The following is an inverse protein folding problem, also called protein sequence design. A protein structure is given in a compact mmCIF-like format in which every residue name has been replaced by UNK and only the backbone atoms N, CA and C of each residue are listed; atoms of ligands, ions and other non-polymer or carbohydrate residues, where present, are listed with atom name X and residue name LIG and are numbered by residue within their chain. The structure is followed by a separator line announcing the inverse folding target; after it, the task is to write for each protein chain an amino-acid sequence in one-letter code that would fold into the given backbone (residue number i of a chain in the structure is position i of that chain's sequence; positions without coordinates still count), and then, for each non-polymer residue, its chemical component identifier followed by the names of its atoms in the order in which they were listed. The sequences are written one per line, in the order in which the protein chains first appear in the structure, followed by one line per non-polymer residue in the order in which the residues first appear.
data_IF_921348648349
#
_entry.id   IF_921348648349
#
_cell.length_a   1.000
_cell.length_b   1.000
_cell.length_c   1.000
_cell.angle_alpha   90.00
_cell.angle_beta   90.00
_cell.angle_gamma   90.00
#
_symmetry.space_group_name_H-M   'P 1'
#
loop_
_entity.id
_entity.type
_entity.pdbx_description
1 polymer ?
#
# COMPACT_ATOMS: atom_id res chain seq x y z
N UNK A 1 2.99 -8.15 -0.57
CA UNK A 1 1.47 -7.89 0.34
C UNK A 1 0.55 -8.21 -1.26
N UNK A 2 -0.24 -8.63 -1.10
CA UNK A 2 -1.64 -9.22 -1.69
C UNK A 2 -2.85 -8.91 -0.57
N UNK A 3 -3.62 -7.77 -1.26
CA UNK A 3 -5.06 -7.85 -0.05
C UNK A 3 -6.01 -7.77 -1.39
N UNK A 4 -7.19 -8.68 -0.99
CA UNK A 4 -8.07 -9.03 -2.06
C UNK A 4 -9.22 -7.99 -2.15
N UNK A 5 -8.90 -6.68 -1.42
CA UNK A 5 -9.87 -5.41 -1.03
C UNK A 5 -9.26 -4.43 -1.38
N UNK A 6 -9.45 -3.02 -2.23
CA UNK A 6 -8.88 -1.86 -2.45
C UNK A 6 -8.55 -1.14 -0.40
N UNK A 7 -7.54 -0.04 -0.47
CA UNK A 7 -7.78 0.84 0.57
C UNK A 7 -8.66 1.84 0.65
N UNK A 8 -9.35 1.84 -0.45
CA UNK A 8 -10.19 2.99 -0.44
C UNK A 8 -11.64 1.89 -0.24
N UNK A 9 -11.70 0.59 -0.70
CA UNK A 9 -13.10 -0.52 -0.30
C UNK A 9 -13.07 -0.43 1.37
N UNK A 10 -11.88 -0.81 1.99
CA UNK A 10 -11.72 -0.92 3.54
C UNK A 10 -12.43 -0.04 3.88
N UNK A 11 -11.54 0.97 3.65
CA UNK A 11 -11.92 2.56 4.26
C UNK A 11 -13.57 2.55 4.14
N UNK A 12 -14.05 2.67 3.62
CA UNK A 12 -15.78 2.18 2.92
C UNK A 12 -16.68 1.56 4.09
N UNK A 13 -16.06 0.62 4.27
CA UNK A 13 -16.53 -0.42 4.89
C UNK A 13 -16.25 -0.22 6.18
N UNK A 14 -15.55 0.37 6.74
CA UNK A 14 -15.06 0.80 8.01
C UNK A 14 -15.70 2.12 8.20
N UNK A 15 -16.39 2.72 7.55
CA UNK A 15 -16.91 3.92 7.52
C UNK A 15 -16.19 5.05 7.91
N UNK A 16 -15.10 5.06 7.06
CA UNK A 16 -13.89 6.11 7.14
C UNK A 16 -13.30 6.56 5.78
N UNK A 17 -13.18 7.63 5.52
CA UNK A 17 -12.49 8.25 4.37
C UNK A 17 -11.19 7.65 3.98
N UNK A 18 -10.47 7.32 3.08
CA UNK A 18 -9.27 6.61 2.73
C UNK A 18 -8.43 8.05 3.34
N UNK A 19 -7.56 7.27 4.29
CA UNK A 19 -6.87 8.47 5.15
C UNK A 19 -5.15 8.42 4.31
N UNK A 20 -4.59 9.52 4.09
CA UNK A 20 -3.52 9.93 2.99
C UNK A 20 -1.85 9.52 4.52
N UNK A 21 -2.46 9.29 5.80
CA UNK A 21 -1.40 8.87 6.58
C UNK A 21 -2.00 7.20 6.51
N UNK A 22 -2.14 6.74 5.81
CA UNK A 22 -2.72 5.04 6.01
C UNK A 22 -0.94 4.16 5.51
N UNK A 23 -0.27 3.98 6.43
CA UNK A 23 1.09 3.22 6.00
C UNK A 23 1.14 2.41 4.55
N UNK A 24 0.45 2.05 4.13
CA UNK A 24 0.13 1.52 2.36
C UNK A 24 -0.13 2.03 1.82
N UNK A 25 -0.43 3.93 2.18
CA UNK A 25 -0.04 4.54 0.89
C UNK A 25 0.81 4.69 0.18
N UNK A 26 1.47 4.32 -1.21
CA UNK A 26 2.93 4.82 -1.57
C UNK A 26 3.33 5.78 -1.38
N UNK A 27 2.90 6.77 -0.77
CA UNK A 27 4.10 7.68 -0.56
C UNK A 27 4.61 7.25 0.62
N UNK A 28 3.78 6.51 1.72
CA UNK A 28 4.33 6.14 3.33
C UNK A 28 4.66 4.80 2.98
N UNK A 29 4.48 4.00 2.39
CA UNK A 29 5.04 2.70 1.81
C UNK A 29 6.67 3.06 1.96
N UNK A 30 6.82 3.54 0.51
CA UNK A 30 7.88 3.76 -0.45
C UNK A 30 8.98 4.01 0.69
N UNK A 31 9.27 5.36 1.33
CA UNK A 31 10.21 5.10 2.49
C UNK A 31 10.25 4.35 3.38
N UNK A 32 9.22 3.68 4.20
CA UNK A 32 9.54 2.82 5.00
C UNK A 32 10.01 1.66 4.70
N UNK A 33 9.75 1.21 3.28
CA UNK A 33 10.62 -0.39 2.41
C UNK A 33 11.97 -0.06 2.52
N UNK A 34 11.99 1.48 2.00
CA UNK A 34 13.51 2.22 1.76
C UNK A 34 14.61 2.17 2.87
N UNK A 35 13.71 2.30 3.96
CA UNK A 35 14.72 2.42 5.35
C UNK A 35 14.69 1.28 5.71
N UNK A 36 14.37 -0.11 5.44
CA UNK A 36 14.35 -1.72 5.57
C UNK A 36 15.31 -2.51 4.45
N UNK A 37 15.75 -1.50 3.32
CA UNK A 37 16.29 -2.04 2.40
C UNK A 37 15.88 -2.63 1.51
N UNK A 38 14.59 -2.21 1.17
CA UNK A 38 13.42 -2.81 0.09
C UNK A 38 13.17 -1.86 -1.04
N UNK A 39 12.64 -2.18 -1.78
CA UNK A 39 12.72 -0.69 -3.14
C UNK A 39 10.90 -1.44 -3.98
N UNK A 40 10.59 -0.58 -4.18
CA UNK A 40 8.88 -0.93 -4.19
C UNK A 40 8.67 -0.71 -5.56
N UNK A 41 9.13 -2.36 -5.81
CA UNK A 41 8.90 -2.52 -7.59
C UNK A 41 7.59 -2.68 -8.15
N UNK A 42 6.27 -2.64 -7.66
CA UNK A 42 5.08 -2.33 -8.32
C UNK A 42 3.77 -2.21 -6.95
N UNK A 43 3.14 -1.23 -7.34
CA UNK A 43 2.06 -0.85 -6.43
C UNK A 43 1.07 -0.56 -7.25
N UNK A 44 -0.55 -1.59 -6.81
CA UNK A 44 -1.62 -1.37 -7.34
C UNK A 44 -2.77 -1.09 -6.23
N UNK A 45 -3.09 0.11 -6.18
CA UNK A 45 -4.88 0.69 -5.36
C UNK A 45 -5.56 0.42 -6.11
N UNK A 46 -6.04 -0.28 -6.08
CA UNK A 46 -7.22 -0.75 -7.18
C UNK A 46 -8.63 -0.42 -6.25
N UNK A 47 -9.79 -0.03 -6.71
CA UNK A 47 -10.63 -0.09 -5.93
C UNK A 47 -11.21 -1.63 -5.29
N UNK A 48 -10.77 -2.56 -5.67
CA UNK A 48 -10.92 -4.36 -6.03
C UNK A 48 -9.71 -4.84 -5.00
N UNK A 49 -8.87 -4.54 -5.31
CA UNK A 49 -7.75 -5.26 -4.65
C UNK A 49 -6.26 -4.30 -5.02
N UNK A 50 -5.45 -4.67 -3.39
CA UNK A 50 -4.61 -3.79 -3.29
C UNK A 50 -3.04 -5.00 -3.75
N UNK A 51 -2.10 -4.72 -4.15
CA UNK A 51 -1.02 -4.91 -4.93
C UNK A 51 0.51 -4.56 -4.28
N UNK A 52 1.50 -4.85 -3.38
CA UNK A 52 2.49 -4.25 -3.32
C UNK A 52 3.54 -4.97 -3.22
N UNK A 53 4.63 -5.35 -4.17
CA UNK A 53 5.69 -5.52 -4.53
C UNK A 53 6.96 -5.04 -4.21
N UNK A 54 7.83 -5.32 -3.65
CA UNK A 54 8.79 -4.74 -2.97
C UNK A 54 9.93 -5.81 -3.54
N UNK A 55 11.22 -5.47 -3.97
CA UNK A 55 12.44 -6.05 -3.97
C UNK A 55 13.33 -5.59 -3.08
N UNK A 56 14.64 -6.61 -2.82
CA UNK A 56 15.54 -6.16 -1.74
C UNK A 56 16.23 -5.34 -2.40
N UNK A 57 16.69 -3.95 -2.17
CA UNK A 57 17.60 -3.16 -2.39
C UNK A 57 19.05 -4.04 -2.55
N UNK A 58 20.03 -4.73 -3.32
CA UNK A 58 21.50 -5.12 -2.81
C UNK A 58 22.53 -4.58 -2.61
#
# INVERSE_FOLDING_TARGET
MFHPSGRAERAARHGRPLDPADPLAQENLRPALHATGWDLACYEDAARHFLARAVRAG
#
